data_IF_861193575851
#
_entry.id   IF_861193575851
#
_cell.length_a   1.000
_cell.length_b   1.000
_cell.length_c   1.000
_cell.angle_alpha   90.00
_cell.angle_beta   90.00
_cell.angle_gamma   90.00
#
_symmetry.space_group_name_H-M   'P 1'
#
loop_
_entity.id
_entity.type
_entity.pdbx_description
1 polymer ?
#
# COMPACT_ATOMS: atom_id res chain seq x y z
N UNK A 1 12.12 2.46 12.89
CA UNK A 1 11.78 1.56 11.93
C UNK A 1 11.12 1.51 10.55
N UNK A 2 11.56 1.54 9.43
CA UNK A 2 10.81 1.95 7.86
C UNK A 2 9.81 0.84 7.55
N UNK A 3 8.92 1.26 6.49
CA UNK A 3 7.71 1.05 6.17
C UNK A 3 8.02 -0.46 5.38
N UNK A 4 9.18 -1.04 4.74
CA UNK A 4 9.85 -2.47 4.39
C UNK A 4 10.01 -2.85 5.46
N UNK A 5 10.63 -3.27 6.75
CA UNK A 5 11.13 -3.60 7.88
C UNK A 5 9.79 -3.68 8.89
N UNK A 6 9.10 -3.19 8.72
CA UNK A 6 7.00 -3.40 9.29
C UNK A 6 6.39 -4.25 8.04
N UNK A 7 6.43 -4.52 6.81
CA UNK A 7 6.26 -5.61 6.10
C UNK A 7 6.40 -6.69 6.47
N UNK A 8 8.35 -6.76 6.37
CA UNK A 8 9.02 -8.19 7.04
C UNK A 8 8.68 -8.67 8.24
N UNK A 9 8.34 -8.03 9.43
CA UNK A 9 8.02 -8.30 10.72
C UNK A 9 6.75 -8.73 10.82
N UNK A 10 5.77 -8.37 9.68
CA UNK A 10 4.13 -8.82 9.75
C UNK A 10 3.79 -10.32 8.43
N UNK A 11 5.08 -10.86 8.00
CA UNK A 11 4.82 -12.34 7.01
C UNK A 11 6.08 -12.95 7.75
N UNK A 12 5.50 -14.31 7.28
CA UNK A 12 6.02 -15.33 8.08
C UNK A 12 6.96 -15.65 7.03
N UNK A 13 8.15 -16.47 7.35
CA UNK A 13 9.01 -17.60 6.59
C UNK A 13 7.85 -18.40 5.58
N UNK A 14 8.90 -18.41 4.30
CA UNK A 14 7.97 -19.14 3.55
C UNK A 14 6.61 -18.89 3.08
N UNK A 15 6.07 -17.87 3.39
CA UNK A 15 5.02 -17.54 3.07
C UNK A 15 4.96 -17.49 1.80
N UNK A 16 3.40 -17.65 1.03
CA UNK A 16 3.24 -17.08 -0.50
C UNK A 16 2.43 -15.75 -0.61
N UNK A 17 3.23 -14.88 -1.39
CA UNK A 17 2.93 -13.61 -1.29
C UNK A 17 2.75 -12.85 -2.47
N UNK A 18 1.62 -12.22 -2.48
CA UNK A 18 1.44 -11.46 -3.95
C UNK A 18 1.53 -10.25 -3.49
N UNK A 19 2.14 -9.16 -4.59
CA UNK A 19 2.28 -7.78 -4.21
C UNK A 19 1.56 -7.57 -6.05
N UNK A 20 0.18 -6.51 -5.20
CA UNK A 20 -0.68 -6.03 -6.28
C UNK A 20 -0.28 -4.32 -6.80
N UNK A 21 0.77 -4.20 -7.35
CA UNK A 21 1.49 -2.75 -8.03
C UNK A 21 2.72 -3.07 -7.60
N UNK A 22 3.59 -4.15 -7.68
CA UNK A 22 4.57 -4.13 -7.41
C UNK A 22 5.40 -3.51 -7.89
N UNK A 23 5.77 -2.49 -8.78
CA UNK A 23 6.64 -1.66 -9.11
C UNK A 23 8.14 -2.68 -9.51
N UNK A 24 8.61 -2.22 -9.18
CA UNK A 24 10.17 -2.55 -9.89
C UNK A 24 10.82 -3.78 -8.86
N UNK A 25 9.58 -4.32 -8.16
CA UNK A 25 9.89 -5.84 -7.37
C UNK A 25 10.42 -5.64 -6.39
N UNK A 26 11.36 -4.39 -5.56
CA UNK A 26 12.08 -4.64 -4.08
C UNK A 26 11.72 -5.06 -3.08
N UNK A 27 10.35 -4.87 -2.60
CA UNK A 27 9.71 -5.51 -1.50
C UNK A 27 9.97 -6.54 -1.62
N UNK A 28 9.67 -7.33 -2.95
CA UNK A 28 9.35 -8.98 -2.93
C UNK A 28 10.72 -8.96 -3.17
N UNK A 29 12.16 -8.48 -3.74
CA UNK A 29 13.03 -9.20 -3.36
C UNK A 29 13.53 -9.28 -2.04
N UNK A 30 13.27 -8.33 -1.39
CA UNK A 30 13.71 -8.11 -0.12
C UNK A 30 13.17 -9.57 1.06
N UNK A 31 12.12 -9.69 0.46
CA UNK A 31 10.89 -10.46 1.07
C UNK A 31 11.92 -12.05 0.85
N UNK A 32 11.94 -12.42 -0.45
CA UNK A 32 12.13 -13.60 -0.75
C UNK A 32 14.13 -13.47 -0.63
N UNK A 33 14.54 -12.60 0.08
CA UNK A 33 15.71 -13.07 0.34
C UNK A 33 15.82 -13.15 1.91
N UNK A 34 15.54 -12.70 2.57
CA UNK A 34 15.30 -12.67 4.08
C UNK A 34 14.04 -13.65 4.79
N UNK A 35 13.16 -14.08 4.12
CA UNK A 35 11.89 -14.68 4.46
C UNK A 35 11.79 -16.19 3.79
N UNK A 36 12.65 -16.13 2.61
CA UNK A 36 12.34 -17.27 1.97
C UNK A 36 10.37 -17.70 1.30
N UNK A 37 10.48 -16.22 0.95
CA UNK A 37 8.82 -16.42 0.56
C UNK A 37 9.20 -16.93 -1.03
N UNK A 38 7.60 -17.54 -1.27
CA UNK A 38 7.20 -17.67 -2.58
C UNK A 38 6.50 -16.32 -3.36
N UNK A 39 7.65 -15.80 -3.72
CA UNK A 39 6.97 -14.40 -4.59
C UNK A 39 6.14 -14.11 -5.11
N UNK A 40 5.35 -13.42 -5.73
CA UNK A 40 4.35 -13.31 -7.23
C UNK A 40 4.38 -11.64 -7.17
N UNK A 41 4.28 -10.77 -8.16
CA UNK A 41 3.88 -9.64 -8.60
C UNK A 41 3.07 -9.28 -9.45
N UNK A 42 2.32 -8.52 -9.66
CA UNK A 42 1.23 -8.12 -10.02
C UNK A 42 1.48 -6.69 -10.71
N UNK A 43 2.15 -6.23 -12.09
CA UNK A 43 2.36 -4.41 -12.69
C UNK A 43 1.74 -4.34 -13.71
N UNK A 44 1.52 -3.08 -14.19
CA UNK A 44 1.20 -2.81 -15.54
C UNK A 44 2.37 -1.88 -16.65
N UNK A 45 3.12 -1.31 -15.37
CA UNK A 45 3.94 -0.77 -16.06
C UNK A 45 5.41 -1.33 -16.78
N UNK A 46 5.23 -1.71 -18.35
CA UNK A 46 6.81 -2.32 -18.97
C UNK A 46 8.28 -2.47 -18.41
N UNK A 47 8.60 -1.15 -17.92
CA UNK A 47 9.39 -0.42 -17.49
C UNK A 47 10.01 -1.41 -16.05
N UNK A 48 8.73 -1.05 -15.17
CA UNK A 48 9.09 -2.19 -13.90
C UNK A 48 8.92 -3.37 -13.74
N UNK A 49 8.19 -4.22 -15.11
CA UNK A 49 8.31 -5.93 -15.00
C UNK A 49 9.44 -5.86 -15.50
N UNK A 50 10.65 -5.08 -16.27
CA UNK A 50 11.32 -5.88 -16.84
C UNK A 50 12.29 -5.75 -16.00
N UNK A 51 12.38 -4.35 -14.79
CA UNK A 51 13.52 -4.72 -13.36
C UNK A 51 12.97 -5.59 -12.32
N UNK A 52 11.76 -5.72 -12.34
CA UNK A 52 11.39 -7.35 -11.98
C UNK A 52 11.95 -8.74 -12.22
N UNK A 53 11.99 -8.72 -13.74
CA UNK A 53 12.72 -10.21 -14.20
C UNK A 53 14.15 -9.52 -14.20
N UNK A 54 14.66 -8.83 -14.34
CA UNK A 54 16.36 -8.33 -14.15
C UNK A 54 15.95 -9.06 -12.67
N UNK A 55 15.81 -8.80 -12.30
CA UNK A 55 16.05 -9.14 -10.55
C UNK A 55 15.42 -10.41 -9.77
N UNK A 56 15.28 -11.19 -10.68
CA UNK A 56 14.14 -12.76 -10.75
C UNK A 56 13.51 -12.90 -10.45
N UNK A 57 12.32 -11.67 -10.43
CA UNK A 57 11.05 -11.67 -9.41
C UNK A 57 10.28 -12.18 -10.58
N UNK A 58 9.06 -13.31 -9.94
CA UNK A 58 8.12 -13.59 -11.25
C UNK A 58 7.23 -12.21 -10.85
N UNK A 59 6.89 -11.85 -12.29
CA UNK A 59 5.83 -10.89 -12.46
C UNK A 59 4.45 -11.32 -13.60
N UNK A 60 3.35 -11.03 -13.50
CA UNK A 60 2.47 -10.66 -14.19
C UNK A 60 2.07 -9.23 -14.39
N UNK A 61 2.09 -9.22 -15.86
CA UNK A 61 1.13 -8.00 -16.57
C UNK A 61 0.15 -8.20 -16.40
N UNK A 62 -0.44 -7.44 -15.57
CA UNK A 62 -2.03 -7.68 -15.29
C UNK A 62 -2.57 -5.71 -15.51
N UNK A 63 -3.59 -5.28 -15.13
CA UNK A 63 -4.44 -4.20 -14.97
C UNK A 63 -5.06 -4.55 -13.41
N UNK A 64 -5.13 -3.94 -12.75
CA UNK A 64 -5.61 -4.18 -11.74
C UNK A 64 -7.33 -4.05 -11.25
N UNK A 65 -7.36 -2.74 -12.09
CA UNK A 65 -8.95 -2.09 -12.43
C UNK A 65 -9.86 -3.14 -13.21
N UNK A 66 -9.47 -3.89 -14.11
CA UNK A 66 -9.25 -4.88 -14.73
C UNK A 66 -10.18 -6.24 -13.88
N UNK A 67 -9.94 -6.37 -12.86
CA UNK A 67 -9.96 -7.33 -11.85
C UNK A 67 -9.15 -8.68 -11.55
N UNK A 68 -9.41 -8.95 -10.65
CA UNK A 68 -8.27 -10.30 -10.06
C UNK A 68 -8.76 -11.32 -10.15
N UNK A 69 -9.79 -12.22 -10.87
CA UNK A 69 -10.81 -13.21 -11.52
C UNK A 69 -9.87 -14.62 -11.71
N UNK A 70 -7.90 -14.16 -11.96
CA UNK A 70 -7.79 -15.43 -12.26
C UNK A 70 -6.53 -15.83 -10.52
N UNK A 71 -6.80 -15.59 -9.52
CA UNK A 71 -6.57 -15.55 -8.44
C UNK A 71 -7.53 -15.95 -7.46
N UNK A 72 -7.55 -17.03 -6.99
CA UNK A 72 -8.67 -17.88 -6.02
C UNK A 72 -8.58 -17.20 -4.80
N UNK A 73 -9.57 -17.55 -4.22
CA UNK A 73 -9.98 -17.44 -2.90
C UNK A 73 -8.99 -17.69 -1.91
N UNK A 74 -8.58 -16.56 -1.19
CA UNK A 74 -7.60 -17.35 0.16
C UNK A 74 -6.14 -18.15 -0.45
N UNK A 75 -6.03 -17.93 -1.37
CA UNK A 75 -5.06 -18.30 -2.57
C UNK A 75 -3.12 -17.72 -1.80
N UNK A 76 -2.99 -17.10 -1.19
CA UNK A 76 -2.03 -16.45 -0.68
C UNK A 76 -1.98 -16.28 0.52
N UNK A 77 -1.24 -16.24 1.51
CA UNK A 77 -0.82 -15.99 2.80
C UNK A 77 -0.96 -14.69 3.48
N UNK A 78 -0.50 -13.85 2.39
CA UNK A 78 -0.37 -12.26 2.68
C UNK A 78 -0.11 -11.66 1.34
N UNK A 79 -1.32 -10.66 1.02
CA UNK A 79 -1.37 -10.20 -0.27
C UNK A 79 -0.86 -8.48 0.19
N UNK A 80 -0.13 -7.92 -0.71
CA UNK A 80 0.43 -6.37 -0.21
C UNK A 80 -0.34 -5.48 -1.19
N UNK A 81 -0.58 -4.53 -0.95
CA UNK A 81 -0.91 -3.49 -1.96
C UNK A 81 0.07 -1.85 -1.15
N UNK A 82 1.07 -1.90 -1.54
CA UNK A 82 1.60 -0.58 -1.33
C UNK A 82 1.83 0.65 -2.01
N UNK A 83 1.12 1.48 -1.48
CA UNK A 83 0.92 2.93 -2.17
C UNK A 83 0.24 2.37 -3.35
N UNK A 84 -0.61 1.65 -3.55
CA UNK A 84 -1.62 1.38 -5.29
C UNK A 84 -2.81 1.64 -5.23
N UNK A 85 -3.61 1.87 -3.76
CA UNK A 85 -5.05 1.77 -3.42
C UNK A 85 -5.57 3.17 -4.17
N UNK A 86 -4.38 4.16 -3.83
CA UNK A 86 -5.00 5.27 -4.47
C UNK A 86 -4.54 5.87 -5.73
N UNK A 87 -3.92 5.38 -6.61
CA UNK A 87 -4.43 5.19 -8.26
C UNK A 87 -4.84 4.33 -8.56
N UNK A 88 -6.11 3.46 -8.25
CA UNK A 88 -6.89 2.42 -9.03
C UNK A 88 -8.29 3.49 -9.27
N UNK A 89 -9.02 2.79 -9.71
CA UNK A 89 -10.40 3.60 -10.37
C UNK A 89 -11.55 3.43 -9.55
N UNK A 90 -11.40 2.07 -8.39
CA UNK A 90 -12.68 2.12 -7.64
C UNK A 90 -11.41 1.17 -7.04
N UNK A 91 -10.79 1.84 -5.39
CA UNK A 91 -10.84 1.45 -4.27
C UNK A 91 -11.42 0.55 -3.51
N UNK A 92 -12.49 0.48 -3.48
CA UNK A 92 -13.68 -0.30 -3.27
C UNK A 92 -13.49 -1.88 -3.40
N UNK A 93 -13.51 -1.66 -4.39
CA UNK A 93 -13.36 -3.20 -4.99
C UNK A 93 -12.34 -3.73 -5.08
N UNK A 94 -11.13 -3.22 -5.54
CA UNK A 94 -9.71 -3.58 -5.42
C UNK A 94 -9.57 -4.01 -3.34
N UNK A 95 -10.18 -3.39 -2.66
CA UNK A 95 -9.52 -3.73 -1.50
C UNK A 95 -10.57 -5.25 -0.92
N UNK A 96 -11.66 -4.78 -1.82
CA UNK A 96 -12.14 -6.32 -1.53
C UNK A 96 -11.70 -7.88 -2.23
N UNK A 97 -11.25 -7.47 -2.91
CA UNK A 97 -10.26 -8.75 -4.01
C UNK A 97 -9.22 -8.81 -3.24
N UNK A 98 -8.17 -7.63 -2.87
CA UNK A 98 -7.38 -8.06 -1.90
C UNK A 98 -7.30 -9.08 -0.89
N UNK A 99 -8.81 -8.60 0.19
CA UNK A 99 -9.04 -9.22 1.31
C UNK A 99 -9.57 -10.64 0.85
N UNK A 100 -10.00 -10.87 -0.66
CA UNK A 100 -10.61 -12.16 -0.85
C UNK A 100 -8.97 -13.09 -1.18
N UNK A 101 -8.31 -12.47 -1.89
CA UNK A 101 -7.05 -13.24 -2.63
C UNK A 101 -6.21 -14.07 -1.37
N UNK A 102 -6.09 -13.32 -0.58
CA UNK A 102 -5.11 -13.36 1.02
C UNK A 102 -5.78 -13.59 2.02
N UNK A 103 -5.04 -14.62 2.68
CA UNK A 103 -5.49 -14.44 4.31
C UNK A 103 -5.31 -13.04 5.08
N UNK A 104 -4.57 -12.93 4.79
CA UNK A 104 -4.02 -11.37 5.37
C UNK A 104 -3.65 -10.79 4.51
N UNK A 105 -4.06 -9.30 4.56
CA UNK A 105 -3.22 -7.97 3.40
C UNK A 105 -3.07 -7.09 4.25
N UNK A 106 -1.32 -6.65 3.78
CA UNK A 106 -0.86 -4.99 3.98
C UNK A 106 -1.16 -4.09 2.94
N UNK A 107 -2.12 -3.03 3.53
CA UNK A 107 -1.92 -1.91 2.78
C UNK A 107 -2.10 -0.83 3.00
N UNK A 108 -0.97 0.08 2.32
CA UNK A 108 -0.54 1.17 2.37
C UNK A 108 -1.47 2.38 1.74
N UNK A 109 -1.27 3.51 2.34
CA UNK A 109 -1.85 4.72 1.79
C UNK A 109 -1.12 6.42 2.57
N UNK A 110 -1.04 6.86 1.73
CA UNK A 110 -0.35 8.29 2.24
C UNK A 110 -2.11 8.69 2.99
N UNK A 111 -1.35 9.62 4.05
CA UNK A 111 -2.39 10.45 4.59
C UNK A 111 -2.62 12.40 4.05
N UNK A 112 -3.50 12.06 3.53
CA UNK A 112 -3.84 13.30 3.26
C UNK A 112 -4.36 14.37 4.01
N UNK A 113 -4.66 13.87 5.07
CA UNK A 113 -4.68 14.50 6.18
C UNK A 113 -3.58 15.14 7.23
N UNK A 114 -2.09 14.15 6.89
CA UNK A 114 -1.49 15.13 7.29
C UNK A 114 -1.21 17.16 7.24
N UNK A 115 -0.81 17.29 8.99
CA UNK A 115 -0.87 18.73 9.53
C UNK A 115 0.02 19.26 8.17
N UNK A 116 1.32 19.33 7.29
CA UNK A 116 1.99 19.81 6.74
C UNK A 116 1.53 20.09 5.10
N UNK A 117 0.11 18.97 4.99
CA UNK A 117 -0.72 19.02 3.77
C UNK A 117 -1.71 20.03 3.87
N UNK A 118 -2.17 19.88 5.07
CA UNK A 118 -3.30 20.73 5.54
C UNK A 118 -2.72 22.41 5.66
N UNK A 119 -1.92 22.71 6.46
CA UNK A 119 -1.10 24.10 6.47
C UNK A 119 -0.76 24.47 5.69
N UNK A 120 0.04 23.45 3.81
CA UNK A 120 0.16 24.44 2.89
C UNK A 120 -0.85 24.66 2.43
N UNK A 121 -1.89 23.53 2.54
CA UNK A 121 -3.56 24.38 1.51
C UNK A 121 -3.60 25.38 2.03
N UNK A 122 -3.61 25.37 3.31
CA UNK A 122 -4.54 26.78 3.96
C UNK A 122 -3.65 27.66 3.69
N UNK A 123 -2.82 27.98 3.85
CA UNK A 123 -1.73 28.97 3.58
C UNK A 123 -1.22 29.65 2.09
N UNK A 124 -1.24 28.59 1.31
CA UNK A 124 -1.02 28.90 0.12
C UNK A 124 -2.01 28.69 -0.87
N UNK A 125 -3.16 28.29 -0.63
CA UNK A 125 -4.25 28.08 -1.57
C UNK A 125 -3.97 26.98 -2.41
N UNK A 126 -2.91 26.03 -2.62
CA UNK A 126 -2.06 25.38 -3.31
C UNK A 126 -2.40 23.76 -2.95
N UNK A 127 -2.18 23.31 -4.42
CA UNK A 127 -2.23 21.96 -3.51
C UNK A 127 -0.33 21.09 -2.88
N UNK A 128 -0.66 20.76 -2.12
CA UNK A 128 0.53 20.70 -1.87
C UNK A 128 1.61 19.62 -2.17
N UNK A 129 2.99 19.56 -2.33
CA UNK A 129 4.05 19.04 -2.46
C UNK A 129 5.02 18.29 -1.56
N UNK A 130 4.78 17.26 -0.88
CA UNK A 130 5.64 16.57 0.48
C UNK A 130 6.01 15.38 0.04
N UNK A 131 6.88 14.85 1.43
CA UNK A 131 7.67 13.84 0.96
C UNK A 131 6.79 12.67 0.62
N UNK A 132 5.57 12.26 0.98
CA UNK A 132 4.53 11.18 0.51
C UNK A 132 3.50 11.92 -0.51
N UNK A 133 3.29 13.00 -1.13
CA UNK A 133 2.91 13.77 -2.26
C UNK A 133 3.97 14.06 -2.68
N UNK A 134 4.95 13.42 -3.80
CA UNK A 134 5.85 14.50 -4.32
C UNK A 134 5.86 14.94 -5.46
N UNK A 135 4.68 14.75 -6.29
CA UNK A 135 4.67 14.82 -7.68
C UNK A 135 3.54 16.22 -7.39
N UNK A 136 3.36 17.35 -8.58
CA UNK A 136 2.62 18.04 -8.44
C UNK A 136 1.38 17.44 -9.28
N UNK A 137 -0.41 18.51 -8.85
CA UNK A 137 -1.40 18.26 -8.64
C UNK A 137 -1.73 17.24 -10.87
N UNK A 138 -0.92 17.97 -11.39
CA UNK A 138 -1.33 17.20 -12.60
C UNK A 138 0.00 16.39 -13.51
N UNK A 139 0.71 16.23 -12.30
CA UNK A 139 1.91 15.28 -12.71
C UNK A 139 1.54 13.94 -11.88
N UNK A 140 0.77 13.65 -10.78
CA UNK A 140 0.61 12.86 -9.71
C UNK A 140 -0.41 11.53 -10.24
N UNK A 141 -0.08 10.32 -10.29
CA UNK A 141 -1.04 9.20 -10.64
C UNK A 141 -2.22 8.60 -9.29
N UNK A 142 -1.96 9.69 -8.89
CA UNK A 142 -3.04 9.64 -7.34
C UNK A 142 -3.99 10.33 -8.15
N UNK A 143 -5.27 9.28 -7.93
CA UNK A 143 -6.87 9.97 -8.35
C UNK A 143 -7.29 10.22 -7.39
N UNK A 144 -7.52 9.50 -5.96
CA UNK A 144 -7.83 9.00 -4.86
C UNK A 144 -7.00 9.97 -3.41
N UNK A 145 -7.46 10.93 -2.77
CA UNK A 145 -6.94 11.52 -2.16
C UNK A 145 -7.97 11.11 -0.82
N UNK A 146 -7.29 10.26 0.21
CA UNK A 146 -8.24 9.68 1.54
C UNK A 146 -7.07 10.48 2.80
N UNK A 147 -8.01 10.27 3.67
CA UNK A 147 -6.76 10.44 5.00
C UNK A 147 -7.25 9.23 6.00
N UNK A 148 -6.41 8.92 6.90
CA UNK A 148 -6.34 7.35 7.69
C UNK A 148 -7.96 7.62 7.72
N UNK A 149 -8.91 8.59 7.97
CA UNK A 149 -9.88 8.12 9.03
C UNK A 149 -11.02 7.34 7.97
N UNK A 150 -11.04 8.28 6.54
CA UNK A 150 -11.78 7.66 5.23
C UNK A 150 -11.63 6.31 4.61
N UNK A 151 -10.09 6.03 5.10
CA UNK A 151 -10.26 4.54 5.03
C UNK A 151 -10.14 3.06 6.08
N UNK A 152 -10.07 3.90 6.80
CA UNK A 152 -10.51 2.86 8.16
C UNK A 152 -12.32 3.09 8.35
N UNK A 153 -12.67 4.06 8.05
CA UNK A 153 -14.21 4.08 7.26
C UNK A 153 -14.66 3.37 6.08
N UNK A 154 -13.96 3.49 5.38
CA UNK A 154 -13.88 2.11 4.22
C UNK A 154 -14.13 0.57 4.71
N UNK A 155 -13.39 0.16 5.41
CA UNK A 155 -12.71 -1.27 6.05
C UNK A 155 -13.88 -1.46 6.87
N UNK A 156 -14.38 -0.43 8.03
CA UNK A 156 -15.82 -0.52 8.17
C UNK A 156 -17.07 -1.15 7.41
N UNK A 157 -17.40 -0.33 6.46
CA UNK A 157 -18.15 -0.43 5.48
C UNK A 157 -18.11 -1.92 4.55
N UNK A 158 -16.99 -2.15 4.78
CA UNK A 158 -16.74 -3.67 3.94
C UNK A 158 -16.78 -4.72 4.93
N UNK A 159 -16.85 -4.59 6.00
CA UNK A 159 -16.42 -5.50 6.91
C UNK A 159 -15.61 -6.10 6.64
N UNK A 160 -14.14 -5.27 7.01
CA UNK A 160 -13.01 -5.79 7.03
C UNK A 160 -12.37 -5.54 8.15
N UNK A 161 -11.73 -6.19 8.90
CA UNK A 161 -11.23 -5.84 10.14
C UNK A 161 -9.67 -5.58 9.67
N UNK A 162 -9.18 -4.61 11.15
CA UNK A 162 -7.83 -3.99 11.19
C UNK A 162 -7.18 -4.79 11.95
N UNK A 163 -6.30 -5.62 11.64
CA UNK A 163 -5.73 -6.18 12.70
C UNK A 163 -4.57 -5.35 13.83
N UNK A 164 -3.91 -4.80 12.71
CA UNK A 164 -2.97 -4.10 13.17
C UNK A 164 -2.53 -3.08 12.14
N UNK A 165 -1.98 -1.64 12.54
CA UNK A 165 -1.98 -0.16 12.27
C UNK A 165 -0.76 -0.25 12.48
N UNK A 166 0.25 0.89 11.53
CA UNK A 166 1.45 1.62 11.74
C UNK A 166 1.46 2.96 11.27
N UNK A 167 1.89 4.09 11.53
CA UNK A 167 2.23 5.47 11.32
C UNK A 167 3.63 5.95 11.52
N UNK A 168 3.46 6.69 9.83
CA UNK A 168 5.22 6.93 9.63
C UNK A 168 4.94 8.85 8.84
N UNK A 169 5.92 9.26 9.86
CA UNK A 169 6.53 10.69 9.25
C UNK A 169 6.27 10.27 7.49
N UNK A 170 6.70 11.95 7.21
CA UNK A 170 7.02 12.11 5.82
C UNK A 170 8.54 11.54 5.24
N UNK A 171 9.20 11.36 6.64
CA UNK A 171 10.61 10.55 6.12
C UNK A 171 10.58 8.83 5.98
N UNK A 172 9.25 8.67 6.13
CA UNK A 172 8.81 7.22 6.15
C UNK A 172 9.39 6.29 7.26
N UNK A 173 9.61 7.14 9.00
CA UNK A 173 9.71 6.20 9.64
C UNK A 173 8.69 6.37 10.95
N UNK A 174 8.56 5.24 11.38
CA UNK A 174 7.29 5.62 12.43
C UNK A 174 7.38 6.59 13.60
N UNK A 175 6.77 7.12 13.67
CA UNK A 175 6.45 8.37 15.00
C UNK A 175 5.89 8.22 15.92
N UNK A 176 6.26 8.08 16.58
CA UNK A 176 5.46 8.35 18.53
C UNK A 176 4.27 9.44 18.54
N UNK A 177 4.51 10.50 17.98
CA UNK A 177 3.42 11.72 17.82
C UNK A 177 2.20 10.85 16.59
N UNK A 178 2.70 10.45 15.97
CA UNK A 178 1.43 9.73 15.15
C UNK A 178 0.67 8.59 15.97
N UNK A 179 1.05 8.26 16.51
CA UNK A 179 0.23 7.34 17.11
C UNK A 179 -1.08 7.69 18.71
N UNK A 180 -0.51 9.11 18.61
CA UNK A 180 -1.67 9.81 19.48
C UNK A 180 -2.92 10.34 18.93
N UNK A 181 -2.01 11.14 17.47
CA UNK A 181 -3.08 11.82 16.62
C UNK A 181 -2.47 11.40 15.51
N UNK A 182 -3.40 10.17 15.03
CA UNK A 182 -2.62 9.18 13.78
C UNK A 182 -3.55 10.43 12.64
N UNK A 183 -4.22 11.09 12.49
CA UNK A 183 -4.83 11.74 11.08
C UNK A 183 -4.28 13.21 10.94
N UNK A 184 -3.74 13.80 11.77
CA UNK A 184 -2.70 14.88 12.07
C UNK A 184 -1.39 14.65 11.78
N UNK A 185 -0.74 14.07 12.69
CA UNK A 185 0.46 13.98 12.76
C UNK A 185 1.25 12.51 11.79
N UNK A 186 0.49 11.49 11.33
CA UNK A 186 0.90 10.14 10.17
C UNK A 186 0.65 10.98 8.83
N UNK A 187 2.41 11.08 8.29
CA UNK A 187 1.93 11.08 6.33
C UNK A 187 1.97 10.36 5.82
N UNK A 188 2.11 8.81 6.21
CA UNK A 188 1.46 7.38 5.77
C UNK A 188 1.26 6.49 6.74
N UNK A 189 0.22 5.92 6.47
CA UNK A 189 -0.43 4.48 7.31
C UNK A 189 -0.05 3.47 6.40
N UNK A 190 0.20 2.45 7.16
CA UNK A 190 0.21 0.86 6.99
C UNK A 190 -0.80 0.04 7.48
N UNK A 191 -1.99 -0.91 6.87
CA UNK A 191 -2.41 -1.43 7.91
C UNK A 191 -2.62 -2.98 7.60
N UNK A 192 -2.31 -3.75 8.53
CA UNK A 192 -2.38 -5.30 7.99
C UNK A 192 -4.02 -6.08 8.57
N UNK A 193 -4.73 -6.43 7.44
CA UNK A 193 -6.09 -6.19 7.42
C UNK A 193 -6.54 -7.81 7.07
N UNK A 194 -8.24 -8.09 7.75
CA UNK A 194 -8.66 -9.56 6.74
C UNK A 194 -9.46 -9.41 7.02
N UNK A 195 -10.32 -10.21 6.23
CA UNK A 195 -11.92 -10.71 6.36
C UNK A 195 -12.52 -11.73 6.21
#
# INVERSE_FOLDING_TARGET
MDTTEVIKNWINKKSEVLDLGCGNGEILKILRNDLDVTALGVEIDNHNINECIKSGINVIQQNIDEGLTNFGNQSFDVVIMSQTIQVLKDPKKALLEVTRIGNESIVTIPNFGFWMTRTNLLLSGKMPVTGTLPKKWYETDNIHLCTIKDFENLCEECSIDIIEKRFFNDRGRESFLANGVPNFFAALAMYKISK
#
